data_IF_656194725484
#
_entry.id   IF_656194725484
#
_cell.length_a   1.000
_cell.length_b   1.000
_cell.length_c   1.000
_cell.angle_alpha   90.00
_cell.angle_beta   90.00
_cell.angle_gamma   90.00
#
_symmetry.space_group_name_H-M   'P 1'
#
loop_
_entity.id
_entity.type
_entity.pdbx_description
1 polymer ?
#
# COMPACT_ATOMS: atom_id res chain seq x y z
N UNK A 1 -68.42 -28.84 35.08
CA UNK A 1 -66.78 -29.14 35.61
C UNK A 1 -65.79 -28.92 34.33
N UNK A 2 -65.49 -27.61 33.81
CA UNK A 2 -64.72 -27.10 32.49
C UNK A 2 -63.26 -26.61 33.67
N UNK A 3 -61.93 -27.44 33.00
CA UNK A 3 -60.73 -27.51 33.33
C UNK A 3 -59.78 -26.93 32.20
N UNK A 4 -59.37 -25.35 32.48
CA UNK A 4 -58.87 -24.25 31.52
C UNK A 4 -57.29 -25.11 31.97
N UNK A 5 -56.61 -25.58 31.16
CA UNK A 5 -55.51 -25.56 31.00
C UNK A 5 -54.27 -24.36 30.21
N UNK A 6 -53.76 -24.23 31.53
CA UNK A 6 -52.77 -22.66 31.13
C UNK A 6 -51.58 -22.91 30.40
N UNK A 7 -51.25 -23.31 29.80
CA UNK A 7 -50.16 -23.15 28.95
C UNK A 7 -49.07 -21.87 28.87
N UNK A 8 -48.25 -21.93 30.16
CA UNK A 8 -47.16 -20.93 30.40
C UNK A 8 -45.74 -21.12 29.33
N UNK A 9 -46.03 -20.35 28.15
CA UNK A 9 -45.21 -19.87 27.03
C UNK A 9 -43.80 -19.52 27.76
N UNK A 10 -42.73 -20.14 27.96
CA UNK A 10 -41.39 -19.21 27.94
C UNK A 10 -40.97 -19.07 27.41
N UNK A 11 -40.62 -17.73 27.01
CA UNK A 11 -40.00 -17.16 26.07
C UNK A 11 -38.46 -17.02 26.81
N UNK A 12 -37.65 -17.95 26.04
CA UNK A 12 -35.94 -17.91 26.42
C UNK A 12 -35.93 -17.03 25.26
N UNK A 13 -35.55 -15.99 25.88
CA UNK A 13 -34.97 -15.04 24.74
C UNK A 13 -33.21 -15.29 24.90
N UNK A 14 -32.80 -15.65 23.57
CA UNK A 14 -31.20 -16.15 23.50
C UNK A 14 -30.70 -14.51 23.38
N UNK A 15 -30.11 -14.13 24.91
CA UNK A 15 -28.66 -12.78 24.36
C UNK A 15 -27.98 -13.63 23.90
N UNK A 16 -27.73 -13.35 22.54
CA UNK A 16 -26.66 -13.51 22.24
C UNK A 16 -25.50 -12.32 22.95
N UNK A 17 -24.50 -12.87 23.79
CA UNK A 17 -23.29 -11.94 24.15
C UNK A 17 -22.39 -11.76 22.94
N UNK A 18 -22.66 -10.52 22.09
CA UNK A 18 -21.65 -9.83 22.19
C UNK A 18 -20.30 -9.78 22.75
N UNK A 19 -19.03 -10.38 22.72
CA UNK A 19 -18.34 -10.30 23.85
C UNK A 19 -17.79 -8.76 23.40
N UNK A 20 -17.86 -7.56 24.23
CA UNK A 20 -17.80 -6.48 23.94
C UNK A 20 -15.99 -6.41 24.10
N UNK A 21 -15.37 -5.77 23.40
CA UNK A 21 -13.82 -5.85 23.29
C UNK A 21 -13.31 -4.73 24.88
N UNK A 22 -12.90 -5.31 25.87
CA UNK A 22 -12.70 -4.18 27.09
C UNK A 22 -11.38 -3.13 26.31
N UNK A 23 -12.21 -1.98 26.67
CA UNK A 23 -11.64 -0.76 26.63
C UNK A 23 -10.89 0.20 27.85
N UNK A 24 -10.95 -0.76 28.64
CA UNK A 24 -10.40 -0.38 29.88
C UNK A 24 -8.67 0.06 30.01
N UNK A 25 -8.08 1.30 30.22
CA UNK A 25 -6.81 1.59 29.93
C UNK A 25 -6.05 0.38 31.58
N UNK A 26 -4.91 0.07 30.85
CA UNK A 26 -3.98 -0.60 31.63
C UNK A 26 -2.99 -0.68 31.48
N UNK A 27 -1.66 -1.22 32.22
CA UNK A 27 -0.11 -1.31 31.86
C UNK A 27 0.37 -3.00 30.80
N UNK A 28 1.07 -2.60 30.06
CA UNK A 28 1.59 -3.12 29.73
C UNK A 28 3.33 -3.39 29.50
N UNK A 29 4.19 -4.66 29.28
CA UNK A 29 5.44 -4.86 29.09
C UNK A 29 5.89 -4.88 27.67
N UNK A 30 6.56 -4.00 27.12
CA UNK A 30 7.62 -4.79 25.88
C UNK A 30 8.73 -5.09 25.94
N UNK A 31 9.20 -5.70 25.47
CA UNK A 31 10.69 -5.75 25.22
C UNK A 31 11.32 -6.78 24.22
N UNK A 32 12.53 -6.60 23.90
CA UNK A 32 13.51 -8.13 23.52
C UNK A 32 14.52 -7.48 22.87
N UNK A 33 15.24 -8.81 21.64
CA UNK A 33 16.59 -8.26 21.59
C UNK A 33 16.45 -8.31 19.47
N UNK A 34 17.44 -7.45 18.70
CA UNK A 34 16.83 -7.05 17.63
C UNK A 34 18.56 -7.83 17.12
N UNK A 35 18.43 -8.90 16.40
CA UNK A 35 19.87 -9.33 15.54
C UNK A 35 19.89 -8.55 14.87
N UNK A 36 21.13 -8.00 14.16
CA UNK A 36 21.57 -7.18 13.33
C UNK A 36 20.73 -5.97 12.90
N UNK A 37 21.16 -4.99 14.38
CA UNK A 37 19.95 -3.68 14.07
C UNK A 37 20.25 -2.41 12.78
N UNK A 38 19.58 -2.21 12.05
CA UNK A 38 20.10 -1.27 10.71
C UNK A 38 19.78 -0.06 11.95
N UNK A 39 19.89 0.61 12.85
CA UNK A 39 20.00 1.64 13.78
C UNK A 39 20.14 0.90 15.03
N UNK A 40 20.09 2.34 16.35
CA UNK A 40 20.71 1.81 17.52
C UNK A 40 19.26 2.37 18.26
N UNK A 41 18.15 2.22 17.57
CA UNK A 41 16.62 2.25 18.31
C UNK A 41 15.65 1.24 17.38
N UNK A 42 14.48 1.38 18.12
CA UNK A 42 13.24 1.33 17.44
C UNK A 42 11.97 2.60 17.79
N UNK A 43 11.16 2.50 17.28
CA UNK A 43 9.99 3.56 17.17
C UNK A 43 8.57 2.55 17.78
N UNK A 44 7.56 2.53 19.14
CA UNK A 44 6.42 1.94 19.40
C UNK A 44 5.70 3.58 18.80
N UNK A 45 4.21 2.80 18.16
CA UNK A 45 3.01 3.79 18.17
C UNK A 45 1.76 2.86 18.67
N UNK A 46 1.31 4.18 19.07
CA UNK A 46 -0.27 3.82 19.09
C UNK A 46 -1.07 4.29 17.79
N UNK A 47 -1.70 3.50 17.14
CA UNK A 47 -2.21 4.10 15.94
C UNK A 47 -1.20 5.02 14.81
N UNK A 48 -1.34 6.25 14.40
CA UNK A 48 0.10 6.76 13.48
C UNK A 48 0.87 7.94 14.57
N UNK A 49 0.16 7.93 15.87
CA UNK A 49 1.29 8.35 16.85
C UNK A 49 2.21 7.78 17.58
N UNK A 50 4.02 8.42 17.50
CA UNK A 50 4.69 8.15 18.39
C UNK A 50 4.36 7.84 20.21
N UNK A 51 4.36 6.31 20.81
CA UNK A 51 4.48 6.67 22.32
C UNK A 51 5.89 6.62 22.79
N UNK A 52 6.59 6.15 22.16
CA UNK A 52 8.26 6.71 22.27
C UNK A 52 9.07 5.97 21.38
N UNK A 53 10.54 6.55 21.33
CA UNK A 53 11.30 5.80 20.58
C UNK A 53 12.12 5.02 21.77
N UNK A 54 12.75 3.63 21.51
CA UNK A 54 13.42 2.74 22.58
C UNK A 54 14.71 2.35 21.77
N UNK A 55 15.55 3.13 22.63
CA UNK A 55 16.96 2.79 22.44
C UNK A 55 17.25 1.56 22.73
N UNK A 56 18.19 0.79 21.63
CA UNK A 56 19.16 -0.38 21.99
C UNK A 56 19.88 -0.17 23.08
N UNK A 57 20.65 -0.93 23.91
CA UNK A 57 21.94 -1.86 24.49
C UNK A 57 22.32 -1.98 24.04
N UNK A 58 23.63 -2.24 24.52
CA UNK A 58 24.98 -3.01 24.02
C UNK A 58 25.45 -4.73 23.48
N UNK A 59 23.96 -4.97 24.00
CA UNK A 59 23.85 -6.33 23.66
C UNK A 59 22.37 -6.45 22.76
N UNK A 60 22.11 -5.04 21.44
CA UNK A 60 20.87 -4.80 21.06
C UNK A 60 18.69 -5.09 21.44
N UNK A 61 19.28 -4.68 23.19
CA UNK A 61 18.47 -5.33 23.69
C UNK A 61 17.74 -3.72 23.93
N UNK A 62 16.02 -4.52 24.38
CA UNK A 62 15.71 -2.78 24.72
C UNK A 62 14.37 -3.34 25.47
N UNK A 63 13.97 -2.63 26.51
CA UNK A 63 12.62 -3.15 27.51
C UNK A 63 12.03 -1.95 27.69
N UNK A 64 10.46 -1.44 27.68
CA UNK A 64 9.40 -0.36 28.07
C UNK A 64 8.75 -1.17 28.98
N UNK A 65 8.18 0.26 30.03
CA UNK A 65 6.73 -0.39 30.58
C UNK A 65 5.79 0.85 29.54
N UNK A 66 4.97 -0.14 29.56
CA UNK A 66 3.73 1.19 28.66
C UNK A 66 2.87 1.31 30.51
N UNK A 67 2.83 2.76 31.03
CA UNK A 67 2.06 3.11 32.20
C UNK A 67 0.50 3.08 31.97
N UNK A 68 -0.10 3.63 30.37
CA UNK A 68 -1.17 3.89 30.07
C UNK A 68 -1.29 3.44 28.62
N UNK A 69 -1.62 2.58 28.78
CA UNK A 69 -2.20 1.34 27.57
C UNK A 69 -3.73 1.69 27.11
N UNK A 70 -3.72 1.63 26.08
CA UNK A 70 -5.12 1.61 25.23
C UNK A 70 -5.31 0.07 24.46
N UNK A 71 -6.11 -0.72 24.98
CA UNK A 71 -6.25 -1.70 23.83
C UNK A 71 -6.11 -1.70 22.60
N UNK A 72 -5.23 -2.54 21.73
CA UNK A 72 -5.54 -2.05 20.38
C UNK A 72 -4.27 -2.73 19.25
N UNK A 73 -4.88 -2.42 18.29
CA UNK A 73 -3.21 -2.06 17.43
C UNK A 73 -2.47 -1.25 17.91
N UNK A 74 -1.29 -1.99 18.17
CA UNK A 74 0.08 -1.09 18.05
C UNK A 74 1.23 -1.46 17.13
N UNK A 75 2.00 -0.46 16.72
CA UNK A 75 3.14 -0.89 15.90
C UNK A 75 4.34 -0.87 16.34
N UNK A 76 5.67 -1.39 15.55
CA UNK A 76 6.94 -0.85 15.90
C UNK A 76 7.48 -1.09 14.47
N UNK A 77 8.48 0.22 14.47
CA UNK A 77 9.20 0.36 13.13
C UNK A 77 10.89 0.34 13.36
N UNK A 78 11.84 -0.15 12.96
CA UNK A 78 12.98 -0.63 12.79
C UNK A 78 13.49 -0.61 11.86
N UNK A 79 14.60 0.18 11.46
CA UNK A 79 15.26 0.11 10.23
C UNK A 79 14.05 0.11 8.37
N UNK A 80 13.21 0.79 9.52
CA UNK A 80 12.21 1.24 8.01
C UNK A 80 11.44 0.57 7.77
N UNK A 81 11.50 -0.97 8.33
CA UNK A 81 10.25 -2.15 8.87
C UNK A 81 9.31 -1.66 9.63
N UNK A 82 8.26 -2.29 9.41
CA UNK A 82 6.84 -1.97 10.01
C UNK A 82 6.30 -3.35 10.41
N UNK A 83 5.92 -3.68 11.67
CA UNK A 83 5.41 -4.57 11.93
C UNK A 83 4.01 -3.83 13.19
N UNK A 84 2.84 -4.50 12.64
CA UNK A 84 1.49 -4.52 13.46
C UNK A 84 2.04 -5.63 15.37
N UNK A 85 1.65 -5.21 16.29
CA UNK A 85 1.41 -5.98 17.26
C UNK A 85 0.01 -5.58 18.00
N UNK A 86 -0.57 -6.51 18.44
CA UNK A 86 -1.82 -6.32 19.41
C UNK A 86 -1.38 -6.39 21.43
N UNK A 87 -1.59 -5.32 21.80
CA UNK A 87 -1.45 -5.23 23.03
C UNK A 87 -2.19 -4.20 23.39
N UNK A 88 -3.05 -5.63 24.94
CA UNK A 88 -4.00 -5.11 25.70
C UNK A 88 -3.57 -5.37 27.46
N UNK A 89 -4.23 -4.82 28.23
CA UNK A 89 -4.17 -4.63 29.23
C UNK A 89 -3.51 -6.34 29.75
N UNK A 90 -2.24 -5.91 31.23
CA UNK A 90 -1.36 -6.84 31.87
C UNK A 90 -0.37 -7.90 30.43
N UNK A 91 -0.56 -7.63 29.16
CA UNK A 91 0.68 -8.16 28.47
C UNK A 91 2.36 -7.93 29.10
N UNK A 92 2.67 -9.26 29.10
CA UNK A 92 4.28 -8.79 29.21
C UNK A 92 5.10 -9.68 28.36
N UNK A 93 5.18 -8.85 26.87
CA UNK A 93 6.01 -9.51 25.70
C UNK A 93 7.05 -9.08 25.56
N UNK A 94 8.14 -10.21 24.88
CA UNK A 94 9.57 -10.53 24.77
C UNK A 94 9.57 -10.66 23.43
N UNK A 95 9.83 -9.81 22.44
CA UNK A 95 9.84 -10.34 20.87
C UNK A 95 11.99 -10.50 20.68
N UNK A 96 11.84 -11.12 19.62
CA UNK A 96 13.10 -12.02 19.11
C UNK A 96 13.34 -11.30 17.58
N UNK A 97 13.56 -10.64 16.86
CA UNK A 97 13.82 -10.40 15.32
C UNK A 97 14.93 -10.36 14.82
N UNK A 98 15.53 -10.73 13.47
CA UNK A 98 16.93 -10.37 13.17
C UNK A 98 16.00 -9.73 11.79
N UNK A 99 17.12 -8.89 11.61
CA UNK A 99 16.75 -7.87 10.22
C UNK A 99 17.14 -8.13 9.26
N UNK A 100 17.35 -9.30 8.61
CA UNK A 100 18.03 -9.95 7.68
C UNK A 100 16.83 -10.94 6.98
N UNK A 101 15.75 -11.47 8.25
CA UNK A 101 14.66 -12.23 7.74
C UNK A 101 14.00 -11.64 8.60
N UNK A 102 13.18 -10.36 8.34
CA UNK A 102 12.25 -9.92 9.35
C UNK A 102 10.97 -10.68 9.70
N UNK A 103 10.35 -10.80 8.89
CA UNK A 103 9.01 -11.07 9.44
C UNK A 103 8.68 -12.87 9.48
N UNK A 104 9.84 -13.29 8.97
CA UNK A 104 10.35 -14.60 8.96
C UNK A 104 10.73 -15.40 10.73
N UNK A 105 11.43 -14.31 11.22
CA UNK A 105 12.52 -14.37 12.12
C UNK A 105 11.56 -14.20 13.39
N UNK A 106 10.70 -13.21 13.29
CA UNK A 106 9.70 -12.83 14.63
C UNK A 106 8.92 -13.56 15.47
N UNK A 107 9.52 -13.87 16.23
CA UNK A 107 9.16 -14.41 17.48
C UNK A 107 8.67 -13.80 18.71
N UNK A 108 7.50 -14.14 19.28
CA UNK A 108 7.12 -13.24 20.74
C UNK A 108 6.81 -14.40 21.76
N UNK A 109 7.55 -13.80 22.74
CA UNK A 109 7.43 -14.89 24.09
C UNK A 109 6.77 -13.98 25.39
N UNK A 110 6.18 -14.69 26.39
CA UNK A 110 5.40 -14.24 27.86
C UNK A 110 4.08 -13.79 27.70
N UNK A 111 3.77 -13.41 28.39
CA UNK A 111 2.38 -13.38 28.49
C UNK A 111 1.55 -12.24 27.46
N UNK A 112 0.85 -12.77 26.69
CA UNK A 112 0.11 -12.15 25.35
C UNK A 112 0.69 -12.54 24.13
N UNK A 113 1.97 -13.17 24.06
CA UNK A 113 2.83 -13.53 22.79
C UNK A 113 1.60 -14.62 22.13
N UNK A 114 1.15 -15.44 22.57
CA UNK A 114 0.57 -16.55 21.53
C UNK A 114 -0.58 -15.60 20.49
N UNK A 115 -1.40 -14.66 20.69
CA UNK A 115 -2.08 -13.65 19.44
C UNK A 115 -1.25 -13.09 18.15
N UNK A 116 0.06 -12.49 19.38
CA UNK A 116 0.83 -12.17 18.11
C UNK A 116 2.09 -12.89 17.38
N UNK A 117 2.02 -14.14 17.91
CA UNK A 117 3.03 -15.27 17.02
C UNK A 117 2.23 -15.75 16.18
N UNK A 118 0.42 -15.75 16.63
CA UNK A 118 -0.28 -16.80 15.55
C UNK A 118 -0.58 -15.26 14.41
N UNK A 119 -0.69 -14.40 14.34
CA UNK A 119 -0.51 -12.82 13.76
C UNK A 119 0.23 -13.36 12.78
N UNK A 120 1.61 -13.03 13.19
CA UNK A 120 2.81 -13.15 12.46
C UNK A 120 3.12 -14.75 11.42
N UNK A 121 2.63 -15.84 12.20
CA UNK A 121 2.13 -17.08 11.60
C UNK A 121 1.30 -16.99 9.99
N UNK A 122 0.21 -16.26 10.85
CA UNK A 122 -1.18 -16.22 10.01
C UNK A 122 -0.17 -15.53 8.22
N UNK A 123 0.24 -14.08 8.41
CA UNK A 123 0.75 -13.05 7.52
C UNK A 123 1.60 -13.98 6.41
N UNK A 124 2.56 -14.60 7.18
CA UNK A 124 3.68 -15.49 7.02
C UNK A 124 3.27 -16.27 5.49
N UNK A 125 2.05 -17.08 6.28
CA UNK A 125 1.25 -17.92 5.56
C UNK A 125 0.23 -17.62 4.42
N UNK A 126 -0.11 -16.14 4.41
CA UNK A 126 -0.73 -15.70 3.67
C UNK A 126 -0.23 -15.20 2.15
N UNK A 127 1.27 -14.99 2.62
CA UNK A 127 2.02 -14.14 2.05
C UNK A 127 2.75 -15.04 0.49
N UNK A 128 2.95 -16.23 1.39
CA UNK A 128 3.51 -17.37 0.76
C UNK A 128 2.25 -17.78 -0.30
N UNK A 129 1.43 -18.21 -0.15
CA UNK A 129 0.18 -17.91 -0.67
C UNK A 129 -0.20 -17.25 -2.04
N UNK A 130 0.01 -16.15 -1.99
CA UNK A 130 -0.03 -14.95 -2.65
C UNK A 130 0.62 -15.51 -4.29
N UNK A 131 1.66 -15.93 -4.44
CA UNK A 131 2.42 -16.43 -5.64
C UNK A 131 0.84 -17.85 -6.44
N UNK A 132 0.59 -18.69 -5.69
CA UNK A 132 -1.14 -19.80 -5.37
C UNK A 132 -1.49 -19.00 -6.05
N UNK A 133 -2.22 -18.05 -5.68
CA UNK A 133 -3.56 -17.15 -5.81
C UNK A 133 -3.22 -16.52 -6.81
N UNK A 134 -2.34 -15.97 -7.41
CA UNK A 134 -1.77 -15.59 -8.16
C UNK A 134 -2.04 -16.29 -9.70
N UNK A 135 -1.60 -17.56 -9.68
CA UNK A 135 -1.53 -18.52 -11.00
C UNK A 135 -3.38 -19.16 -10.73
N UNK A 136 -4.35 -19.23 -9.66
CA UNK A 136 -5.06 -19.62 -9.29
C UNK A 136 -6.12 -18.04 -9.89
N UNK A 137 -5.82 -17.22 -9.79
CA UNK A 137 -6.33 -16.27 -10.76
C UNK A 137 -6.68 -16.12 -12.33
N UNK A 138 -6.05 -16.81 -13.25
CA UNK A 138 -5.83 -17.35 -14.28
C UNK A 138 -6.91 -18.38 -14.72
N UNK A 139 -7.82 -19.02 -13.54
CA UNK A 139 -8.97 -20.07 -13.79
C UNK A 139 -9.90 -19.29 -13.74
N UNK A 140 -11.14 -20.00 -14.53
CA UNK A 140 -12.95 -19.71 -14.83
C UNK A 140 -12.84 -19.76 -13.28
N UNK A 141 -14.13 -18.77 -13.37
CA UNK A 141 -14.68 -18.05 -12.24
C UNK A 141 -15.13 -19.07 -11.10
N UNK A 142 -16.00 -19.77 -11.79
CA UNK A 142 -16.11 -21.09 -10.34
C UNK A 142 -15.35 -22.21 -10.00
N UNK A 143 -13.78 -22.29 -10.75
CA UNK A 143 -12.49 -23.22 -10.16
C UNK A 143 -12.52 -22.01 -9.14
N UNK A 144 -11.84 -20.78 -9.68
CA UNK A 144 -11.32 -19.65 -8.55
C UNK A 144 -12.07 -19.53 -7.50
N UNK A 145 -13.42 -19.60 -7.44
CA UNK A 145 -13.53 -19.15 -6.14
C UNK A 145 -14.16 -20.55 -5.19
N UNK A 146 -14.27 -21.63 -6.12
CA UNK A 146 -13.94 -22.86 -5.10
C UNK A 146 -12.34 -23.02 -4.09
N UNK A 147 -11.67 -22.59 -5.17
CA UNK A 147 -10.23 -22.92 -4.45
C UNK A 147 -10.07 -21.33 -3.35
N UNK A 148 -10.54 -20.38 -3.83
CA UNK A 148 -10.51 -19.52 -2.64
C UNK A 148 -11.00 -19.71 -1.75
N UNK A 149 -12.26 -19.75 -1.65
CA UNK A 149 -13.28 -20.72 -0.22
C UNK A 149 -12.06 -21.84 0.53
N UNK A 150 -11.94 -22.64 -0.32
CA UNK A 150 -11.15 -24.06 0.48
C UNK A 150 -10.20 -23.21 1.01
N UNK A 151 -9.31 -22.36 0.58
CA UNK A 151 -7.98 -21.75 1.32
C UNK A 151 -8.97 -20.83 2.36
N UNK A 152 -9.59 -20.06 2.68
CA UNK A 152 -10.15 -19.83 3.51
C UNK A 152 -10.53 -20.16 4.65
N UNK A 153 -11.22 -21.55 4.17
CA UNK A 153 -11.81 -22.02 5.50
C UNK A 153 -10.70 -23.04 6.10
N UNK A 154 -9.79 -23.39 5.17
CA UNK A 154 -9.07 -23.86 6.30
C UNK A 154 -8.06 -22.75 7.25
N UNK A 155 -7.81 -21.54 7.37
CA UNK A 155 -7.56 -20.88 7.88
C UNK A 155 -8.82 -20.20 8.69
N UNK A 156 -9.66 -20.41 8.70
CA UNK A 156 -10.77 -20.37 9.49
C UNK A 156 -11.09 -21.65 10.55
N UNK A 157 -10.68 -22.93 10.33
CA UNK A 157 -10.21 -23.85 10.59
C UNK A 157 -9.23 -23.93 12.03
N UNK A 158 -7.93 -23.47 11.29
CA UNK A 158 -6.99 -23.12 12.36
C UNK A 158 -6.92 -22.20 13.42
N UNK A 159 -8.06 -21.34 13.12
CA UNK A 159 -8.24 -19.78 14.02
C UNK A 159 -9.00 -20.27 14.94
N UNK A 160 -9.76 -21.69 14.42
CA UNK A 160 -11.01 -22.27 15.65
C UNK A 160 -10.30 -22.97 16.49
N UNK A 161 -9.29 -24.00 15.84
CA UNK A 161 -8.32 -24.73 16.70
C UNK A 161 -7.34 -23.74 17.79
N UNK A 162 -7.07 -22.75 17.61
CA UNK A 162 -6.39 -22.13 18.06
C UNK A 162 -7.00 -21.31 19.62
N UNK A 163 -7.99 -21.26 19.03
CA UNK A 163 -9.42 -20.09 19.90
C UNK A 163 -9.61 -21.74 20.99
N UNK A 164 -9.89 -23.20 20.84
CA UNK A 164 -10.28 -24.11 21.53
C UNK A 164 -9.01 -24.52 22.38
N UNK A 165 -7.44 -24.09 22.24
CA UNK A 165 -6.47 -24.31 22.83
C UNK A 165 -5.97 -23.79 23.60
N UNK A 166 -6.47 -22.19 23.66
CA UNK A 166 -5.98 -20.83 24.23
C UNK A 166 -7.00 -20.61 24.47
N UNK A 167 -7.36 -19.28 25.80
CA UNK A 167 -7.71 -18.47 25.68
C UNK A 167 -7.58 -16.87 25.21
N UNK A 168 -8.62 -16.78 24.20
CA UNK A 168 -8.13 -15.29 23.33
C UNK A 168 -9.44 -14.30 23.27
N UNK A 169 -8.94 -13.37 23.21
CA UNK A 169 -9.30 -12.05 23.63
C UNK A 169 -10.85 -12.08 22.66
N UNK A 170 -11.48 -10.77 22.64
CA UNK A 170 -12.85 -10.45 21.62
C UNK A 170 -11.76 -9.52 20.22
N UNK A 171 -10.72 -8.75 20.78
CA UNK A 171 -10.12 -8.06 20.11
C UNK A 171 -9.23 -8.74 18.85
N UNK A 172 -8.34 -9.84 19.59
CA UNK A 172 -7.82 -10.86 18.93
C UNK A 172 -8.57 -11.60 17.51
N UNK A 173 -9.55 -12.18 18.27
CA UNK A 173 -10.47 -12.82 17.53
C UNK A 173 -10.90 -11.77 16.22
N UNK A 174 -11.26 -10.83 16.21
CA UNK A 174 -12.09 -9.61 15.55
C UNK A 174 -10.58 -9.63 14.35
N UNK A 175 -9.76 -8.96 14.45
CA UNK A 175 -8.38 -8.78 14.17
C UNK A 175 -7.54 -10.22 13.19
N UNK A 176 -7.64 -11.43 13.97
CA UNK A 176 -7.73 -12.52 12.87
C UNK A 176 -8.47 -12.64 12.26
N UNK A 177 -9.36 -12.59 12.27
CA UNK A 177 -10.97 -13.42 11.44
C UNK A 177 -11.11 -11.65 10.57
N UNK A 178 -10.62 -10.69 10.67
CA UNK A 178 -10.46 -9.71 9.51
C UNK A 178 -9.40 -9.78 8.63
N UNK A 179 -8.10 -10.65 9.55
CA UNK A 179 -6.63 -11.05 8.54
C UNK A 179 -7.30 -12.23 7.45
N UNK A 180 -7.77 -12.78 8.05
CA UNK A 180 -8.55 -14.09 6.72
C UNK A 180 -9.63 -13.47 6.05
N UNK A 181 -10.23 -12.77 6.21
CA UNK A 181 -11.45 -12.55 5.49
C UNK A 181 -11.29 -11.84 4.64
N UNK A 182 -10.53 -10.68 4.91
CA UNK A 182 -10.23 -9.33 3.57
C UNK A 182 -8.69 -9.87 2.93
N UNK A 183 -8.15 -10.74 3.12
CA UNK A 183 -7.52 -11.03 2.36
C UNK A 183 -7.88 -11.76 1.33
N UNK A 184 -8.31 -13.05 1.85
CA UNK A 184 -9.09 -13.71 0.44
C UNK A 184 -10.26 -12.76 -0.40
N UNK A 185 -10.93 -12.15 0.57
CA UNK A 185 -12.12 -10.68 -0.13
C UNK A 185 -10.76 -10.00 -1.02
N UNK A 186 -10.12 -9.46 -1.11
CA UNK A 186 -8.81 -8.74 -2.08
C UNK A 186 -8.79 -9.47 -2.76
N UNK A 187 -9.01 -10.74 -3.25
CA UNK A 187 -8.50 -11.65 -4.65
C UNK A 187 -9.93 -11.63 -5.17
N UNK A 188 -10.98 -11.90 -4.26
CA UNK A 188 -12.61 -12.05 -5.14
C UNK A 188 -12.44 -10.62 -5.67
N UNK A 189 -12.25 -9.37 -5.25
CA UNK A 189 -11.90 -7.83 -5.84
C UNK A 189 -11.52 -7.93 -6.98
N UNK A 190 -10.06 -8.44 -6.77
CA UNK A 190 -9.36 -8.47 -7.77
C UNK A 190 -9.53 -8.96 -9.20
N UNK A 191 -10.13 -10.24 -8.58
CA UNK A 191 -9.98 -11.14 -9.74
C UNK A 191 -10.55 -10.89 -11.37
N UNK A 192 -11.79 -10.12 -11.43
CA UNK A 192 -12.58 -9.47 -12.25
C UNK A 192 -11.65 -8.22 -13.56
N UNK A 193 -10.43 -7.86 -12.99
CA UNK A 193 -9.61 -6.88 -13.35
C UNK A 193 -8.49 -8.07 -14.27
N UNK A 194 -7.99 -8.65 -13.37
CA UNK A 194 -7.13 -9.90 -13.88
C UNK A 194 -7.55 -11.26 -14.93
N UNK A 195 -8.94 -11.34 -14.79
CA UNK A 195 -9.59 -12.70 -15.56
C UNK A 195 -9.80 -11.91 -16.40
N UNK A 196 -10.67 -11.13 -16.65
CA UNK A 196 -11.86 -10.20 -17.95
C UNK A 196 -10.97 -9.27 -18.68
N UNK A 197 -9.86 -8.50 -18.09
CA UNK A 197 -9.65 -7.89 -18.77
C UNK A 197 -9.97 -6.43 -18.83
N UNK A 198 -9.47 -5.53 -19.97
CA UNK A 198 -10.21 -4.18 -20.51
C UNK A 198 -11.40 -4.45 -21.38
N UNK A 199 -11.91 -5.55 -21.92
CA UNK A 199 -12.62 -5.56 -23.05
C UNK A 199 -14.24 -6.00 -22.38
N UNK A 200 -13.21 -7.35 -21.55
CA UNK A 200 -14.66 -8.50 -20.99
C UNK A 200 -15.55 -7.90 -20.20
N UNK A 201 -14.58 -7.07 -19.14
CA UNK A 201 -14.71 -6.79 -17.82
C UNK A 201 -16.28 -5.91 -17.61
N UNK A 202 -16.77 -5.92 -18.38
CA UNK A 202 -18.18 -4.81 -18.71
C UNK A 202 -19.24 -6.14 -18.14
N UNK A 203 -19.31 -7.42 -19.01
CA UNK A 203 -19.80 -8.61 -18.96
C UNK A 203 -20.22 -8.91 -17.84
N UNK A 204 -18.48 -9.24 -17.53
CA UNK A 204 -18.16 -10.34 -16.69
C UNK A 204 -18.80 -11.61 -16.46
N UNK A 205 -18.67 -12.51 -17.64
CA UNK A 205 -19.81 -13.59 -17.91
C UNK A 205 -19.02 -14.96 -17.11
N UNK A 206 -20.27 -15.30 -16.97
CA UNK A 206 -19.79 -16.64 -15.96
C UNK A 206 -19.22 -16.91 -14.26
N UNK A 207 -18.91 -15.56 -13.46
CA UNK A 207 -19.52 -15.77 -12.31
C UNK A 207 -20.39 -15.82 -11.73
N UNK A 208 -19.96 -16.48 -10.70
CA UNK A 208 -20.78 -17.22 -9.67
C UNK A 208 -21.84 -16.42 -9.19
N UNK A 209 -23.59 -16.50 -8.96
CA UNK A 209 -24.40 -15.43 -8.36
C UNK A 209 -23.66 -15.37 -6.58
N UNK A 210 -23.17 -16.09 -5.88
CA UNK A 210 -22.70 -15.28 -4.87
C UNK A 210 -21.60 -15.18 -4.98
N UNK A 211 -20.66 -14.97 -6.05
CA UNK A 211 -19.51 -14.67 -6.13
C UNK A 211 -18.99 -13.37 -5.32
N UNK A 212 -20.00 -12.18 -4.56
CA UNK A 212 -19.32 -11.32 -3.86
C UNK A 212 -20.54 -11.26 -2.35
N UNK A 213 -21.19 -12.46 -2.09
CA UNK A 213 -21.75 -12.65 -0.80
C UNK A 213 -21.38 -11.39 0.36
N UNK A 214 -20.20 -12.09 0.54
CA UNK A 214 -19.10 -11.51 1.53
C UNK A 214 -19.76 -10.04 1.77
N UNK A 215 -19.87 -9.49 0.44
CA UNK A 215 -20.11 -7.87 0.81
C UNK A 215 -21.19 -7.39 2.02
N UNK A 216 -22.30 -8.11 2.14
CA UNK A 216 -23.19 -7.92 2.85
C UNK A 216 -22.76 -7.47 4.68
N UNK A 217 -21.07 -8.79 4.60
CA UNK A 217 -21.11 -8.07 5.87
C UNK A 217 -19.78 -7.84 6.48
N UNK A 218 -19.28 -6.56 5.26
CA UNK A 218 -18.67 -5.29 5.09
C UNK A 218 -19.23 -4.84 5.78
N UNK A 219 -18.33 -4.10 7.36
CA UNK A 219 -18.02 -3.00 8.40
C UNK A 219 -16.93 -2.07 7.70
N UNK A 220 -17.78 -1.08 7.16
CA UNK A 220 -17.27 0.38 6.49
C UNK A 220 -16.53 1.24 7.71
N UNK A 221 -17.11 1.38 8.76
CA UNK A 221 -17.18 2.35 9.84
C UNK A 221 -16.37 1.72 11.23
N UNK A 222 -15.72 0.74 10.97
CA UNK A 222 -14.87 0.09 12.22
C UNK A 222 -13.34 0.31 12.72
N UNK A 223 -13.65 1.00 14.09
CA UNK A 223 -12.65 1.69 14.69
C UNK A 223 -11.15 1.09 14.79
N UNK A 224 -12.26 -0.25 15.38
CA UNK A 224 -10.90 -1.24 15.32
C UNK A 224 -9.76 -1.71 14.55
N UNK A 225 -9.91 -1.58 13.27
CA UNK A 225 -9.26 -1.89 12.28
C UNK A 225 -9.05 -0.50 11.03
N UNK A 226 -9.49 0.55 11.98
CA UNK A 226 -9.03 1.69 10.39
C UNK A 226 -7.75 2.35 10.72
N UNK A 227 -6.67 1.91 11.49
CA UNK A 227 -5.15 1.57 10.98
C UNK A 227 -4.68 0.32 10.65
N UNK A 228 -5.38 -1.03 10.12
CA UNK A 228 -4.97 -2.25 9.57
C UNK A 228 -4.89 -1.93 8.64
N UNK A 229 -4.01 -2.80 8.35
CA UNK A 229 -3.08 -2.31 6.74
C UNK A 229 -4.15 -3.83 5.39
N UNK A 230 -4.26 -4.80 6.26
CA UNK A 230 -5.34 -5.58 5.53
C UNK A 230 -6.55 -4.94 5.30
N UNK A 231 -7.31 -4.33 5.69
CA UNK A 231 -8.74 -4.12 5.55
C UNK A 231 -8.39 -2.49 4.53
N UNK A 232 -7.23 -2.09 4.68
CA UNK A 232 -7.43 -0.83 3.62
C UNK A 232 -6.76 -1.64 2.28
N UNK A 233 -6.47 -2.98 2.02
CA UNK A 233 -5.71 -3.88 1.12
C UNK A 233 -6.64 -4.46 0.41
N UNK A 234 -7.98 -4.51 1.34
CA UNK A 234 -9.35 -4.75 0.74
C UNK A 234 -10.01 -3.78 0.51
N UNK A 235 -10.25 -2.84 1.02
CA UNK A 235 -11.09 -1.96 0.33
C UNK A 235 -10.63 -0.90 -0.75
N UNK A 236 -9.36 -0.70 -0.89
CA UNK A 236 -9.05 -0.20 -2.11
C UNK A 236 -9.45 -0.54 -3.33
N UNK A 237 -9.43 -2.21 -3.61
CA UNK A 237 -9.44 -3.01 -4.69
C UNK A 237 -11.65 -3.16 -4.54
N UNK A 238 -11.59 -2.68 -3.47
CA UNK A 238 -13.66 -3.06 -3.20
C UNK A 238 -14.14 -2.14 -3.80
N UNK A 239 -13.51 -0.53 -3.62
CA UNK A 239 -14.27 0.86 -3.81
C UNK A 239 -13.60 0.99 -5.41
N UNK A 240 -12.75 -0.04 -5.90
CA UNK A 240 -12.03 -0.12 -7.58
C UNK A 240 -12.97 -1.04 -8.20
N UNK A 241 -13.53 -2.10 -7.45
CA UNK A 241 -15.11 -3.10 -8.08
C UNK A 241 -16.16 -2.44 -8.20
N UNK A 242 -16.43 -1.62 -7.06
CA UNK A 242 -17.86 -0.94 -6.94
C UNK A 242 -18.28 0.60 -8.20
N UNK A 243 -17.37 0.87 -8.15
CA UNK A 243 -17.05 2.16 -8.85
C UNK A 243 -17.00 1.46 -10.72
N UNK A 244 -16.50 0.52 -10.68
CA UNK A 244 -16.63 -0.03 -11.95
C UNK A 244 -18.29 -0.78 -12.61
N UNK A 245 -19.37 -0.55 -11.88
CA UNK A 245 -20.38 -0.89 -12.15
C UNK A 245 -21.11 0.32 -12.60
N UNK A 246 -20.92 1.34 -11.51
CA UNK A 246 -21.09 2.68 -11.47
C UNK A 246 -20.38 3.55 -12.49
N UNK A 247 -19.00 2.67 -13.46
CA UNK A 247 -18.70 3.45 -14.43
C UNK A 247 -19.41 3.37 -15.57
N UNK A 248 -19.72 1.94 -15.95
CA UNK A 248 -20.73 1.69 -17.03
C UNK A 248 -22.02 1.93 -17.12
N UNK A 249 -22.53 1.96 -16.03
CA UNK A 249 -24.19 2.64 -16.16
C UNK A 249 -23.82 4.02 -16.60
N UNK A 250 -22.71 4.46 -16.45
CA UNK A 250 -23.16 6.00 -16.88
C UNK A 250 -22.22 6.78 -17.99
N UNK A 251 -21.40 5.26 -18.40
CA UNK A 251 -20.79 5.72 -19.86
C UNK A 251 -21.54 4.77 -20.72
N UNK A 252 -21.13 5.13 -21.93
CA UNK A 252 -21.50 3.80 -23.38
C UNK A 252 -20.45 3.38 -23.62
N UNK A 253 -19.25 3.13 -22.78
CA UNK A 253 -17.98 2.24 -23.12
C UNK A 253 -18.23 1.23 -22.92
N UNK A 254 -17.28 0.30 -24.33
CA UNK A 254 -17.32 -0.91 -24.51
C UNK A 254 -15.77 -1.49 -23.87
N UNK A 255 -14.84 -0.56 -23.89
CA UNK A 255 -13.89 -1.49 -23.03
C UNK A 255 -13.64 -0.15 -21.78
N UNK A 256 -13.03 -1.10 -20.74
CA UNK A 256 -12.66 -0.33 -19.36
C UNK A 256 -11.28 0.59 -19.42
N UNK A 257 -11.94 2.17 -19.09
CA UNK A 257 -10.59 3.24 -18.87
C UNK A 257 -10.35 3.42 -17.80
N UNK A 258 -9.07 2.16 -17.33
CA UNK A 258 -8.96 2.90 -15.92
C UNK A 258 -8.79 4.57 -15.29
N UNK A 259 -8.33 5.44 -16.40
CA UNK A 259 -7.66 6.66 -16.01
C UNK A 259 -8.73 7.74 -16.08
N UNK A 260 -10.09 6.73 -16.28
CA UNK A 260 -11.02 7.73 -16.54
C UNK A 260 -11.30 8.53 -15.54
N UNK A 261 -11.82 10.11 -15.86
CA UNK A 261 -12.11 10.74 -14.48
C UNK A 261 -13.58 10.61 -14.47
N UNK A 262 -14.42 9.73 -14.81
CA UNK A 262 -15.94 9.20 -14.43
C UNK A 262 -15.99 8.29 -13.92
N UNK A 263 -14.87 7.44 -13.95
CA UNK A 263 -14.72 6.00 -13.35
C UNK A 263 -14.32 6.63 -11.98
N UNK A 264 -12.72 7.54 -11.69
CA UNK A 264 -12.18 7.84 -10.78
C UNK A 264 -13.27 8.48 -9.66
N UNK A 265 -13.54 10.03 -9.97
CA UNK A 265 -14.53 10.50 -9.71
C UNK A 265 -15.77 9.50 -8.54
N UNK A 266 -16.76 8.75 -9.50
CA UNK A 266 -17.47 7.75 -8.79
C UNK A 266 -17.01 7.06 -8.06
N UNK A 267 -15.41 6.74 -7.99
CA UNK A 267 -14.92 5.87 -6.43
C UNK A 267 -14.63 6.99 -5.36
N UNK A 268 -14.50 8.28 -5.54
CA UNK A 268 -14.57 8.90 -4.41
C UNK A 268 -15.87 9.72 -3.81
N UNK A 269 -16.24 8.92 -4.24
CA UNK A 269 -18.39 9.24 -4.61
C UNK A 269 -19.10 8.45 -3.42
N UNK A 270 -18.56 6.96 -4.04
CA UNK A 270 -18.80 5.56 -3.22
C UNK A 270 -18.22 5.89 -2.20
N UNK A 271 -16.91 6.22 -1.94
CA UNK A 271 -16.44 6.28 -0.61
C UNK A 271 -16.89 7.07 0.40
N UNK A 272 -17.03 8.19 -0.06
CA UNK A 272 -17.54 9.34 0.80
C UNK A 272 -19.68 9.05 1.04
N UNK A 273 -20.28 8.45 0.26
CA UNK A 273 -21.58 7.87 0.70
C UNK A 273 -21.59 6.68 1.18
N UNK A 274 -20.54 5.77 1.52
CA UNK A 274 -21.41 4.14 2.05
C UNK A 274 -20.32 4.91 3.52
N UNK A 275 -18.76 5.31 3.57
CA UNK A 275 -17.93 5.40 4.90
C UNK A 275 -18.40 6.69 5.94
N UNK A 276 -18.88 6.43 6.92
CA UNK A 276 -18.80 7.38 7.89
C UNK A 276 -18.17 7.75 8.93
N UNK A 277 -17.37 6.54 9.23
CA UNK A 277 -15.94 6.90 9.78
C UNK A 277 -14.72 8.09 8.91
N UNK A 278 -14.33 9.04 9.61
CA UNK A 278 -14.13 10.12 9.21
C UNK A 278 -12.09 9.56 8.77
N UNK A 279 -11.83 8.69 9.57
CA UNK A 279 -10.21 8.20 9.39
C UNK A 279 -10.09 7.18 8.31
N UNK A 280 -11.04 6.57 8.19
CA UNK A 280 -11.06 5.34 7.06
C UNK A 280 -11.46 6.61 5.62
N UNK A 281 -12.47 7.24 6.00
CA UNK A 281 -13.09 7.91 4.66
C UNK A 281 -11.48 8.47 4.07
N UNK A 282 -11.24 9.63 4.90
CA UNK A 282 -10.22 10.32 4.61
C UNK A 282 -8.90 9.71 4.00
N UNK A 283 -8.70 8.39 4.66
CA UNK A 283 -7.39 7.86 4.36
C UNK A 283 -7.91 7.37 2.63
N UNK A 284 -9.35 6.60 2.46
CA UNK A 284 -9.10 6.12 0.90
C UNK A 284 -9.29 6.76 0.42
N UNK A 285 -10.13 8.67 0.50
CA UNK A 285 -10.02 9.24 -0.37
C UNK A 285 -8.48 10.18 -0.97
N UNK A 286 -7.91 10.21 0.50
CA UNK A 286 -6.47 10.79 -0.15
C UNK A 286 -5.75 9.87 -1.02
N UNK A 287 -5.71 8.32 -0.71
CA UNK A 287 -4.94 7.25 -1.61
C UNK A 287 -5.56 7.20 -3.06
N UNK A 288 -6.84 7.28 -3.45
CA UNK A 288 -7.10 7.64 -4.44
C UNK A 288 -7.29 8.45 -5.43
N UNK A 289 -7.06 9.74 -4.65
CA UNK A 289 -6.93 11.04 -5.05
C UNK A 289 -5.23 10.88 -5.89
N UNK A 290 -4.39 10.94 -4.94
CA UNK A 290 -3.30 11.02 -5.03
C UNK A 290 -2.38 9.74 -6.03
N UNK A 291 -3.27 8.84 -6.21
CA UNK A 291 -2.76 7.59 -7.31
C UNK A 291 -3.22 8.60 -8.51
N UNK A 292 -4.41 8.81 -8.52
CA UNK A 292 -5.16 9.51 -10.05
C UNK A 292 -4.16 10.80 -10.24
N UNK A 293 -4.02 11.88 -9.51
CA UNK A 293 -2.82 12.64 -9.63
C UNK A 293 -2.03 12.50 -10.05
N UNK A 294 -0.96 11.32 -9.88
CA UNK A 294 0.08 11.01 -10.12
C UNK A 294 0.60 10.26 -11.23
N UNK A 295 -0.60 9.95 -11.61
CA UNK A 295 -1.09 8.94 -13.32
C UNK A 295 -1.11 9.47 -14.21
N UNK A 296 -2.26 10.24 -14.23
CA UNK A 296 -2.78 11.43 -14.89
C UNK A 296 -2.16 12.22 -15.86
N UNK A 297 -2.37 12.18 -17.35
CA UNK A 297 -1.60 13.56 -17.61
C UNK A 297 -2.50 14.71 -18.23
N UNK A 298 -4.00 14.73 -17.72
CA UNK A 298 -4.83 15.61 -18.27
C UNK A 298 -4.83 16.19 -17.07
N UNK A 299 -4.85 18.21 -17.34
CA UNK A 299 -4.93 19.05 -16.38
C UNK A 299 -6.22 19.20 -16.29
N UNK A 300 -7.67 19.11 -17.08
CA UNK A 300 -8.97 19.31 -16.84
C UNK A 300 -8.80 17.99 -15.83
N UNK A 301 -8.75 16.78 -16.27
CA UNK A 301 -8.86 15.69 -14.91
C UNK A 301 -8.40 15.87 -13.57
N UNK A 302 -7.37 16.47 -13.46
CA UNK A 302 -6.46 16.61 -12.47
C UNK A 302 -7.21 17.62 -11.43
N UNK A 303 -7.78 18.54 -12.23
CA UNK A 303 -8.69 20.12 -11.80
C UNK A 303 -9.63 19.40 -11.07
N UNK A 304 -10.29 18.77 -11.82
CA UNK A 304 -11.56 17.78 -11.46
C UNK A 304 -11.46 16.74 -10.19
N UNK A 305 -10.77 16.12 -10.53
CA UNK A 305 -10.54 15.44 -9.02
C UNK A 305 -10.29 15.78 -8.05
N UNK A 306 -9.20 17.13 -8.35
CA UNK A 306 -8.97 17.88 -6.88
C UNK A 306 -9.98 18.49 -5.94
N UNK A 307 -10.99 18.86 -6.89
CA UNK A 307 -11.87 19.79 -6.53
C UNK A 307 -12.75 19.06 -6.36
N UNK A 308 -12.75 17.67 -6.70
CA UNK A 308 -14.24 16.47 -6.11
C UNK A 308 -13.90 16.25 -4.48
N UNK A 309 -12.06 15.93 -4.48
CA UNK A 309 -11.50 15.58 -3.13
C UNK A 309 -11.59 16.61 -1.99
N UNK A 310 -11.41 17.89 -2.78
CA UNK A 310 -11.66 18.70 -1.65
C UNK A 310 -13.11 18.99 -1.11
N UNK A 311 -14.18 18.64 -1.73
CA UNK A 311 -15.48 18.64 -1.55
C UNK A 311 -15.81 17.41 -0.44
N UNK A 312 -15.16 16.73 0.01
CA UNK A 312 -15.51 15.61 0.10
C UNK A 312 -14.48 14.91 1.78
N UNK A 313 -13.09 15.71 1.45
CA UNK A 313 -12.41 15.54 3.02
C UNK A 313 -12.53 16.49 3.95
N UNK A 314 -12.26 15.97 4.90
CA UNK A 314 -12.62 16.47 6.20
C UNK A 314 -11.50 16.71 7.50
N UNK A 315 -10.16 16.23 6.72
CA UNK A 315 -8.71 16.18 7.48
C UNK A 315 -7.81 16.96 6.73
N UNK A 316 -7.61 17.96 7.43
CA UNK A 316 -6.88 19.43 7.11
C UNK A 316 -5.72 18.74 6.97
N UNK A 317 -4.71 18.03 7.25
CA UNK A 317 -2.81 17.40 7.17
C UNK A 317 -3.26 16.84 5.46
N UNK A 318 -4.44 16.04 5.52
CA UNK A 318 -4.90 15.03 4.16
C UNK A 318 -4.58 16.10 2.94
N UNK A 319 -5.42 17.43 3.25
CA UNK A 319 -5.61 18.31 2.65
C UNK A 319 -4.67 19.06 1.94
N UNK A 320 -3.85 19.39 3.17
CA UNK A 320 -2.37 19.79 2.85
C UNK A 320 -1.99 19.08 1.55
N UNK A 321 -1.48 18.01 2.13
CA UNK A 321 -0.49 17.21 1.53
C UNK A 321 -0.98 16.80 0.13
N UNK A 322 -2.69 16.53 -0.58
CA UNK A 322 -3.26 16.82 -1.39
C UNK A 322 -3.07 18.11 -2.50
N UNK A 323 -3.42 18.64 -1.99
CA UNK A 323 -2.92 20.17 -2.69
C UNK A 323 -1.78 20.80 -2.66
N UNK A 324 -1.04 20.51 -1.75
CA UNK A 324 0.57 20.49 -2.16
C UNK A 324 0.82 19.44 -3.41
N UNK A 325 0.98 18.36 -3.43
CA UNK A 325 0.61 17.36 -4.38
C UNK A 325 0.62 18.26 -5.75
N UNK A 326 -0.66 18.40 -5.66
CA UNK A 326 -1.46 18.78 -6.97
C UNK A 326 -0.81 20.31 -7.47
N UNK A 327 -0.37 21.35 -6.67
CA UNK A 327 0.44 22.33 -7.10
C UNK A 327 1.67 22.40 -7.61
N UNK A 328 2.56 21.01 -7.13
CA UNK A 328 3.38 20.34 -7.48
C UNK A 328 3.15 20.04 -9.12
N UNK A 329 2.27 19.03 -9.02
CA UNK A 329 2.04 18.83 -10.70
C UNK A 329 1.34 19.54 -11.50
N UNK A 330 0.60 20.99 -11.28
CA UNK A 330 0.87 21.70 -12.29
C UNK A 330 2.07 22.79 -12.81
N UNK A 331 3.06 22.74 -12.05
CA UNK A 331 4.29 22.92 -11.94
C UNK A 331 5.51 22.06 -13.26
N UNK A 332 4.49 20.66 -13.15
CA UNK A 332 5.80 20.13 -13.97
C UNK A 332 4.95 19.66 -15.22
N UNK A 333 4.00 20.16 -15.52
CA UNK A 333 2.82 20.06 -16.83
C UNK A 333 3.83 20.70 -17.99
N UNK A 334 3.48 19.78 -19.07
CA UNK A 334 4.15 19.87 -20.28
C UNK A 334 4.30 21.14 -20.70
N UNK A 335 5.65 21.58 -21.48
CA UNK A 335 5.62 22.95 -21.76
C UNK A 335 6.28 23.80 -20.59
N UNK A 336 6.15 23.39 -19.39
CA UNK A 336 6.98 24.25 -18.26
C UNK A 336 8.35 24.16 -18.54
N UNK A 337 9.22 24.85 -17.86
CA UNK A 337 10.34 24.76 -17.70
C UNK A 337 10.64 23.92 -16.45
N UNK A 338 11.83 22.66 -16.80
CA UNK A 338 12.03 21.42 -15.55
C UNK A 338 12.96 22.34 -14.51
N UNK A 339 12.17 22.05 -12.77
CA UNK A 339 12.97 22.60 -11.87
C UNK A 339 14.47 22.45 -11.24
N UNK A 340 15.16 23.73 -10.87
CA UNK A 340 16.26 23.62 -10.28
C UNK A 340 16.49 22.26 -9.29
N UNK A 341 17.07 21.58 -10.13
CA UNK A 341 17.49 20.18 -9.17
C UNK A 341 19.18 19.91 -9.24
N UNK A 342 19.72 19.98 -8.03
CA UNK A 342 21.14 19.89 -7.82
C UNK A 342 21.18 17.75 -7.57
N UNK A 343 22.11 17.26 -8.22
CA UNK A 343 22.39 15.94 -8.49
C UNK A 343 24.11 15.88 -8.05
N UNK A 344 24.59 14.60 -7.09
CA UNK A 344 25.72 14.19 -7.50
C UNK A 344 26.16 13.33 -8.57
N UNK A 345 27.59 13.13 -9.19
CA UNK A 345 27.56 12.36 -10.14
C UNK A 345 28.09 11.16 -9.63
N UNK A 346 29.06 9.87 -10.28
CA UNK A 346 29.79 8.49 -9.15
C UNK A 346 31.40 9.25 -8.52
N UNK A 347 31.54 10.46 -9.26
CA UNK A 347 32.88 11.06 -8.39
C UNK A 347 32.98 12.15 -7.28
N UNK A 348 31.41 12.18 -7.15
CA UNK A 348 30.93 13.12 -6.05
C UNK A 348 31.01 14.54 -6.78
N UNK A 349 30.41 15.08 -7.79
CA UNK A 349 30.50 16.61 -8.06
C UNK A 349 29.01 16.79 -8.17
N UNK A 350 29.04 18.28 -7.99
CA UNK A 350 27.51 18.12 -7.65
C UNK A 350 27.75 18.81 -9.00
N UNK A 351 26.01 18.98 -9.48
CA UNK A 351 26.20 20.16 -10.74
C UNK A 351 24.12 20.12 -10.63
N UNK A 352 23.56 20.80 -11.53
CA UNK A 352 22.21 20.95 -12.09
C UNK A 352 21.91 20.25 -13.00
N UNK A 353 20.72 19.07 -13.08
CA UNK A 353 20.64 18.38 -13.85
C UNK A 353 20.35 19.04 -15.21
N UNK A 354 19.81 20.35 -15.45
CA UNK A 354 19.23 20.71 -16.76
C UNK A 354 20.99 21.60 -17.23
N UNK A 355 21.95 21.37 -16.53
CA UNK A 355 23.34 21.78 -17.59
C UNK A 355 23.36 20.32 -18.43
N UNK A 356 22.51 19.29 -18.47
CA UNK A 356 23.02 17.89 -19.04
C UNK A 356 21.96 17.80 -20.30
N UNK A 357 20.73 18.90 -20.53
CA UNK A 357 19.97 18.77 -21.41
C UNK A 357 20.07 19.73 -22.86
N UNK A 358 21.39 18.95 -23.55
CA UNK A 358 21.97 18.92 -24.54
C UNK A 358 21.35 18.66 -25.82
N UNK A 359 20.38 17.23 -25.39
CA UNK A 359 19.36 16.64 -25.90
C UNK A 359 17.98 16.36 -25.27
N UNK A 360 16.90 15.58 -26.35
CA UNK A 360 16.18 15.12 -25.60
C UNK A 360 16.33 14.13 -24.86
N UNK A 361 15.92 14.55 -23.06
CA UNK A 361 16.58 14.00 -22.10
C UNK A 361 15.46 12.99 -21.60
N UNK A 362 15.45 12.08 -21.42
CA UNK A 362 15.00 10.71 -20.72
C UNK A 362 15.76 10.54 -19.28
N UNK A 363 14.48 11.17 -18.16
CA UNK A 363 15.04 11.33 -17.02
C UNK A 363 14.65 10.05 -16.28
N UNK A 364 15.03 8.85 -15.54
CA UNK A 364 14.55 8.22 -15.20
C UNK A 364 14.96 7.73 -13.25
N UNK A 365 13.87 7.53 -12.24
CA UNK A 365 14.76 7.19 -11.40
C UNK A 365 14.49 5.00 -10.94
N UNK A 366 15.35 5.38 -9.68
CA UNK A 366 15.35 3.76 -8.91
C UNK A 366 16.06 4.21 -7.46
N UNK A 367 15.96 3.04 -6.85
CA UNK A 367 16.25 2.75 -5.20
C UNK A 367 16.66 1.48 -5.21
N UNK A 368 17.53 1.29 -4.42
CA UNK A 368 18.55 -0.58 -3.96
C UNK A 368 17.42 -1.11 -3.25
N UNK A 369 16.89 -0.46 -2.75
CA UNK A 369 15.36 -1.13 -1.67
C UNK A 369 14.56 -2.02 -2.92
N UNK A 370 14.50 -1.46 -4.33
CA UNK A 370 13.89 -2.56 -5.12
C UNK A 370 14.54 -3.08 -6.29
N UNK A 371 15.49 -3.87 -5.95
CA UNK A 371 16.28 -4.38 -6.75
C UNK A 371 15.83 -5.27 -8.02
N UNK A 372 14.83 -5.27 -8.37
CA UNK A 372 13.98 -5.56 -9.40
C UNK A 372 13.83 -4.85 -10.52
N UNK A 373 13.27 -3.53 -9.73
CA UNK A 373 13.03 -2.39 -10.76
C UNK A 373 14.45 -2.08 -11.22
N UNK A 374 15.50 -2.36 -10.18
CA UNK A 374 16.51 -1.47 -10.34
C UNK A 374 17.88 -2.23 -11.43
N UNK A 375 17.80 -3.34 -11.74
CA UNK A 375 18.09 -4.29 -13.09
C UNK A 375 17.13 -4.20 -14.41
N UNK A 376 15.67 -3.65 -14.11
CA UNK A 376 15.00 -4.12 -15.18
C UNK A 376 14.91 -2.32 -15.73
N UNK A 377 15.33 -1.38 -15.26
CA UNK A 377 15.07 -0.34 -15.89
C UNK A 377 16.67 0.13 -16.14
N UNK A 378 17.97 -0.64 -16.22
CA UNK A 378 19.18 -0.50 -16.14
C UNK A 378 19.52 -0.95 -17.80
N UNK A 379 18.45 -2.29 -17.45
CA UNK A 379 19.03 -3.21 -18.53
C UNK A 379 17.97 -2.42 -20.01
N UNK A 380 16.55 -1.95 -19.52
CA UNK A 380 15.84 -1.44 -20.40
C UNK A 380 16.57 -0.05 -21.22
N UNK A 381 17.00 0.52 -20.51
CA UNK A 381 17.76 1.66 -21.15
C UNK A 381 18.97 1.37 -21.53
N UNK A 382 19.05 0.59 -21.42
CA UNK A 382 21.10 -0.18 -22.75
C UNK A 382 20.17 -0.44 -23.50
N UNK A 383 19.08 -1.27 -23.88
CA UNK A 383 18.38 -1.46 -24.88
C UNK A 383 17.58 -0.05 -25.88
N UNK A 384 16.96 0.84 -25.64
CA UNK A 384 16.66 2.11 -25.89
C UNK A 384 18.12 3.14 -26.37
N UNK A 385 19.05 3.42 -25.58
CA UNK A 385 20.50 3.42 -25.91
C UNK A 385 20.68 3.30 -27.39
N UNK A 386 20.95 2.09 -27.44
CA UNK A 386 21.01 1.46 -29.10
C UNK A 386 20.30 1.56 -30.13
N UNK A 387 18.81 1.89 -29.95
CA UNK A 387 17.75 1.92 -30.62
C UNK A 387 18.00 3.73 -31.04
N UNK A 388 17.93 4.81 -29.72
CA UNK A 388 17.99 6.18 -29.74
C UNK A 388 19.12 6.58 -29.27
N UNK A 389 20.72 7.11 -30.66
CA UNK A 389 21.38 7.43 -29.52
C UNK A 389 21.17 8.90 -29.67
N UNK A 390 20.46 9.40 -29.66
CA UNK A 390 20.23 11.05 -30.24
C UNK A 390 19.57 11.50 -28.63
N UNK A 391 19.19 10.56 -28.11
CA UNK A 391 18.23 10.75 -26.85
C UNK A 391 19.52 10.69 -25.47
N UNK A 392 19.30 11.35 -24.76
CA UNK A 392 20.11 11.45 -23.28
C UNK A 392 19.37 10.57 -22.69
N UNK A 393 19.98 9.91 -21.90
CA UNK A 393 18.89 9.12 -20.39
C UNK A 393 20.37 9.61 -19.20
N UNK A 394 19.23 9.35 -18.51
CA UNK A 394 19.95 10.29 -17.35
C UNK A 394 19.36 9.13 -16.18
N UNK A 395 20.35 8.62 -14.82
CA UNK A 395 19.56 7.84 -13.89
C UNK A 395 19.91 8.33 -12.31
N UNK A 396 18.77 8.30 -11.38
CA UNK A 396 18.70 9.29 -10.58
C UNK A 396 18.72 8.29 -9.34
N UNK A 397 19.19 7.83 -8.30
CA UNK A 397 19.08 7.06 -7.43
C UNK A 397 18.60 8.21 -5.88
N UNK A 398 17.13 7.57 -5.76
CA UNK A 398 16.28 8.65 -5.01
C UNK A 398 16.70 8.40 -3.21
N UNK A 399 17.74 7.44 -2.96
CA UNK A 399 17.69 7.19 -1.40
C UNK A 399 18.40 8.21 -0.74
N UNK A 400 17.99 8.41 0.16
CA UNK A 400 18.81 9.42 1.43
C UNK A 400 19.76 8.63 1.82
N UNK A 401 20.12 7.73 2.57
CA UNK A 401 21.10 6.75 3.14
C UNK A 401 22.82 7.03 2.57
N UNK A 402 23.33 6.06 3.28
CA UNK A 402 25.07 6.30 2.90
C UNK A 402 25.35 6.24 1.34
N UNK A 403 26.23 7.48 0.94
CA UNK A 403 26.45 7.32 -0.46
C UNK A 403 27.53 6.38 -1.10
N UNK A 404 27.64 5.48 -0.59
CA UNK A 404 28.50 4.12 -0.96
C UNK A 404 27.65 2.88 -1.56
N UNK A 405 26.42 3.03 -0.81
CA UNK A 405 25.59 1.86 -1.34
C UNK A 405 24.90 1.71 -2.82
N UNK A 406 24.74 2.77 -3.46
CA UNK A 406 24.10 2.91 -5.02
C UNK A 406 25.48 2.75 -5.63
N UNK A 407 26.50 3.48 -5.31
CA UNK A 407 28.09 2.78 -5.99
C UNK A 407 28.15 1.28 -6.34
N UNK A 408 28.17 0.76 -4.98
CA UNK A 408 28.39 -0.66 -4.56
C UNK A 408 27.62 -1.55 -5.75
N UNK A 409 26.58 -0.75 -5.64
CA UNK A 409 25.61 -1.96 -6.56
C UNK A 409 25.61 -1.41 -8.05
N UNK A 410 25.93 -0.43 -8.69
CA UNK A 410 26.11 -0.09 -10.10
C UNK A 410 27.60 -1.14 -10.45
N UNK A 411 28.70 -1.26 -9.44
CA UNK A 411 29.67 -1.83 -9.57
C UNK A 411 29.34 -3.35 -9.39
N UNK A 412 28.61 -3.98 -8.80
CA UNK A 412 28.58 -5.44 -8.18
C UNK A 412 27.76 -6.04 -9.84
N UNK A 413 26.73 -4.78 -10.16
CA UNK A 413 25.78 -5.59 -12.07
C UNK A 413 26.63 -4.99 -13.24
N UNK A 414 27.70 -4.36 -13.07
CA UNK A 414 28.48 -3.86 -14.13
C UNK A 414 27.97 -2.87 -14.98
N UNK A 415 27.01 -2.25 -14.25
CA UNK A 415 26.23 -1.34 -14.90
C UNK A 415 27.30 0.05 -15.25
N UNK A 416 26.56 0.67 -16.62
CA UNK A 416 27.94 2.13 -16.86
C UNK A 416 27.69 3.20 -15.52
N UNK A 417 29.02 3.73 -15.80
CA UNK A 417 28.62 4.64 -14.35
C UNK A 417 28.44 6.21 -15.41
N UNK A 418 28.62 6.22 -16.19
CA UNK A 418 28.34 7.45 -17.16
C UNK A 418 26.66 7.42 -17.34
N UNK A 419 26.37 9.01 -16.97
CA UNK A 419 24.67 9.16 -16.56
C UNK A 419 23.93 8.64 -15.47
N UNK A 420 25.02 8.21 -14.43
CA UNK A 420 24.57 8.01 -13.17
C UNK A 420 24.10 9.15 -12.22
N UNK A 421 23.61 8.93 -11.32
CA UNK A 421 23.29 10.43 -10.66
C UNK A 421 22.42 9.66 -9.20
N UNK A 422 23.07 10.68 -8.06
CA UNK A 422 21.98 10.40 -6.91
C UNK A 422 21.62 12.03 -6.87
N UNK A 423 20.21 12.21 -6.54
CA UNK A 423 19.60 13.78 -5.96
C UNK A 423 20.47 13.78 -4.06
N UNK A 424 21.05 15.23 -4.46
CA UNK A 424 21.89 15.87 -3.50
C UNK A 424 21.09 15.85 -1.97
N UNK A 425 19.91 16.27 -2.19
CA UNK A 425 18.80 16.32 -1.21
C UNK A 425 17.35 15.60 -1.73
N UNK A 426 17.66 14.42 -1.56
CA UNK A 426 16.47 13.02 -2.16
C UNK A 426 14.74 13.71 -1.59
N UNK A 427 14.79 13.69 -0.09
CA UNK A 427 13.52 13.91 0.39
C UNK A 427 12.90 15.78 -0.70
N UNK A 428 13.63 16.75 -0.51
CA UNK A 428 13.84 17.97 -1.44
C UNK A 428 13.30 17.70 -3.25
N UNK A 429 13.70 16.86 -3.42
CA UNK A 429 13.75 16.67 -5.03
C UNK A 429 12.50 15.71 -4.92
N UNK A 430 12.10 14.43 -4.84
CA UNK A 430 11.29 13.89 -4.39
C UNK A 430 9.93 14.52 -4.60
N UNK A 431 9.93 15.90 -3.25
CA UNK A 431 8.94 16.17 -3.11
C UNK A 431 8.49 17.44 -4.60
N UNK A 432 9.53 17.90 -5.06
CA UNK A 432 9.92 18.85 -6.07
C UNK A 432 9.15 18.53 -7.64
N UNK A 433 9.97 16.92 -7.72
CA UNK A 433 9.40 16.12 -8.84
C UNK A 433 8.57 15.67 -9.10
N UNK A 434 7.43 15.71 -7.91
CA UNK A 434 6.32 14.66 -7.45
C UNK A 434 6.76 12.98 -7.30
N UNK A 435 7.47 12.55 -6.91
CA UNK A 435 7.80 11.15 -7.32
C UNK A 435 7.09 10.17 -6.43
N UNK A 436 6.05 9.88 -6.75
CA UNK A 436 5.14 9.26 -5.75
C UNK A 436 5.49 7.30 -6.04
N UNK A 437 6.11 7.09 -6.93
CA UNK A 437 6.33 5.96 -7.38
C UNK A 437 7.89 5.90 -8.19
N UNK A 438 8.34 4.70 -8.07
CA UNK A 438 9.84 4.42 -8.42
C UNK A 438 9.89 4.09 -10.09
N UNK A 439 8.79 4.27 -10.45
CA UNK A 439 8.93 3.71 -12.26
C UNK A 439 8.39 4.94 -13.20
N UNK A 440 8.61 6.21 -12.31
CA UNK A 440 8.18 7.10 -12.90
C UNK A 440 9.45 7.89 -13.76
N UNK A 441 8.83 8.45 -15.50
CA UNK A 441 9.81 8.62 -16.13
C UNK A 441 9.71 10.31 -16.51
N UNK A 442 10.59 10.71 -16.52
CA UNK A 442 10.63 12.40 -17.22
C UNK A 442 10.88 12.12 -18.50
N UNK A 443 10.38 13.25 -19.10
CA UNK A 443 11.04 13.68 -20.38
C UNK A 443 11.20 15.11 -20.76
N UNK A 444 12.17 15.65 -21.00
CA UNK A 444 12.88 16.85 -21.12
C UNK A 444 13.60 17.19 -22.69
N UNK A 445 12.75 18.92 -23.29
CA UNK A 445 13.84 18.79 -24.67
C UNK A 445 14.64 19.69 -24.62
N UNK A 446 15.65 19.85 -25.26
CA UNK A 446 16.69 20.55 -25.13
C UNK A 446 17.02 22.31 -24.62
N UNK A 447 15.33 22.88 -24.89
CA UNK A 447 15.46 24.04 -24.10
C UNK A 447 14.74 24.28 -22.78
N UNK A 448 15.12 22.55 -21.88
CA UNK A 448 14.48 22.66 -20.40
C UNK A 448 13.06 22.74 -20.57
N UNK A 449 12.34 22.72 -21.66
CA UNK A 449 10.87 21.98 -21.36
C UNK A 449 10.63 20.84 -21.37
N UNK A 450 9.22 20.58 -20.16
CA UNK A 450 8.91 19.42 -19.68
C UNK A 450 8.29 18.91 -21.12
N UNK A 451 8.51 17.54 -21.58
CA UNK A 451 7.53 16.93 -22.40
C UNK A 451 6.38 16.20 -22.30
N UNK A 452 6.95 15.44 -20.84
CA UNK A 452 6.10 14.83 -20.01
C UNK A 452 6.45 14.64 -18.79
N UNK A 453 6.21 14.76 -17.83
CA UNK A 453 6.42 14.51 -16.62
C UNK A 453 6.62 13.13 -15.87
N UNK A 454 5.21 12.51 -16.65
CA UNK A 454 4.72 10.88 -15.93
C UNK A 454 4.51 10.05 -17.03
N UNK A 455 6.08 9.52 -17.94
CA UNK A 455 5.75 8.09 -18.74
C UNK A 455 5.64 6.87 -17.71
N UNK A 456 6.54 5.85 -19.14
CA UNK A 456 6.58 4.75 -18.15
C UNK A 456 7.50 3.88 -18.86
N UNK A 457 8.65 3.47 -18.87
CA UNK A 457 9.46 3.02 -19.86
C UNK A 457 9.00 1.66 -20.76
N UNK A 458 8.53 1.08 -19.55
CA UNK A 458 8.04 -0.56 -19.55
C UNK A 458 6.52 -0.52 -20.32
N UNK A 459 5.78 0.45 -20.20
CA UNK A 459 4.75 0.94 -21.62
C UNK A 459 5.26 0.61 -22.93
N UNK A 460 3.63 0.39 -24.04
CA UNK A 460 3.83 0.29 -25.33
C UNK A 460 4.26 1.21 -25.73
N UNK A 461 3.36 2.42 -25.38
CA UNK A 461 3.17 3.59 -25.89
C UNK A 461 4.70 4.04 -25.51
N UNK A 462 5.52 4.14 -25.09
CA UNK A 462 7.11 4.78 -25.18
C UNK A 462 7.95 4.73 -25.33
N UNK A 463 8.21 3.47 -26.49
CA UNK A 463 8.33 4.01 -28.01
C UNK A 463 8.28 4.67 -28.73
N UNK A 464 6.76 5.37 -29.18
CA UNK A 464 6.30 6.36 -29.49
C UNK A 464 6.31 7.30 -28.94
N UNK A 465 6.74 7.69 -27.88
CA UNK A 465 6.94 8.96 -27.33
C UNK A 465 8.73 9.29 -27.78
N UNK A 466 9.24 8.08 -27.76
CA UNK A 466 10.86 8.38 -27.99
C UNK A 466 10.91 8.71 -29.80
N UNK A 467 10.29 7.87 -30.39
CA UNK A 467 9.99 8.65 -32.08
C UNK A 467 9.55 9.74 -32.25
N UNK A 468 8.88 9.95 -31.44
CA UNK A 468 8.26 11.37 -31.64
C UNK A 468 9.26 12.51 -31.31
N UNK A 469 10.45 12.08 -30.57
CA UNK A 469 11.14 13.17 -29.79
C UNK A 469 12.30 13.35 -30.97
N UNK A 470 12.59 12.19 -31.96
CA UNK A 470 13.55 12.33 -32.68
C UNK A 470 13.40 12.67 -34.30
N UNK A 471 11.81 12.49 -34.09
CA UNK A 471 11.17 13.08 -36.06
C UNK A 471 10.86 14.69 -35.73
#
# INVERSE_FOLDING_TARGET
MKRSLLVLFTIISLVSCKSEIDSSCGQAFIGGEIVNPVNDFLVLYDDTSPIDTLYLDQENRFSYNIETLSPGLHSFIHGGEYQVIILEPNDSIMLRLNTLDFDESLVFTGLGSKKNNYLINLYNTLDAEDKIVYEVSKYEPVRFLTVIDSLQSEKIEDLNKFKEKYESSALFNKVALASINYSYSTHKELYPFRYFGRHEIKNRTGLPSNFYDYRADIDYNDDVLKDFYPYYNFLFPHFNNLALDRYFELTKDSVFDRNSIVYNMNKLDLMNEMVKNNDIKNNLLKYATRNFLSYNNSDADCDAMYESYQSKSTNAEHSEYISSLYNTIKKLRPGNKFPDIEVTNYKNEVTNIDAMFNKPTVIYFWSHAIKDHFKNSHNKVAELKLTYPNINFISININADKPTMWKRLLNQHNFPLEGEYRFRDPEAAKKILAIQYINKVMVVDTNDRIITSNANMFSSDFKELLDFLIN
#
